data_IF_466228367014
#
_entry.id   IF_466228367014
#
_cell.length_a   1.000
_cell.length_b   1.000
_cell.length_c   1.000
_cell.angle_alpha   90.00
_cell.angle_beta   90.00
_cell.angle_gamma   90.00
#
_symmetry.space_group_name_H-M   'P 1'
#
loop_
_entity.id
_entity.type
_entity.pdbx_description
1 polymer ?
#
# COMPACT_ATOMS: atom_id res chain seq x y z
N UNK A 1 26.68 -27.09 3.27
CA UNK A 1 24.99 -26.95 4.38
C UNK A 1 24.49 -25.79 5.08
N UNK A 2 25.83 -25.41 5.88
CA UNK A 2 25.21 -23.98 6.68
C UNK A 2 26.00 -22.83 5.43
N UNK A 3 26.27 -22.52 5.50
CA UNK A 3 26.72 -21.25 4.27
C UNK A 3 25.62 -20.68 3.47
N UNK A 4 24.60 -21.58 2.72
CA UNK A 4 23.21 -21.43 1.82
C UNK A 4 22.33 -21.26 3.33
N UNK A 5 21.91 -21.48 4.30
CA UNK A 5 21.40 -21.54 5.32
C UNK A 5 21.69 -19.81 5.73
N UNK A 6 22.83 -19.93 5.94
CA UNK A 6 23.62 -18.18 6.81
C UNK A 6 22.71 -17.32 5.67
N UNK A 7 23.25 -17.31 4.33
CA UNK A 7 22.86 -16.41 2.86
C UNK A 7 21.24 -16.19 3.04
N UNK A 8 20.59 -17.11 2.83
CA UNK A 8 19.60 -17.23 2.97
C UNK A 8 18.60 -16.44 4.05
N UNK A 9 18.95 -16.98 5.35
CA UNK A 9 18.55 -16.12 6.14
C UNK A 9 19.12 -14.33 6.29
N UNK A 10 20.03 -14.03 5.56
CA UNK A 10 20.24 -12.78 5.25
C UNK A 10 19.55 -11.74 4.43
N UNK A 11 19.49 -12.65 3.35
CA UNK A 11 18.40 -12.38 2.18
C UNK A 11 16.81 -11.82 2.60
N UNK A 12 16.88 -12.71 3.46
CA UNK A 12 15.16 -12.63 4.17
C UNK A 12 15.26 -11.55 4.95
N UNK A 13 16.26 -11.53 5.79
CA UNK A 13 15.95 -10.18 7.00
C UNK A 13 15.85 -8.75 5.92
N UNK A 14 16.90 -8.83 5.11
CA UNK A 14 16.91 -7.54 4.31
C UNK A 14 15.66 -7.31 3.31
N UNK A 15 15.01 -8.47 2.81
CA UNK A 15 14.25 -8.44 2.40
C UNK A 15 12.37 -8.17 3.85
N UNK A 16 12.95 -8.50 4.44
CA UNK A 16 11.92 -7.85 5.50
C UNK A 16 11.84 -6.82 5.66
N UNK A 17 12.92 -5.98 6.03
CA UNK A 17 13.20 -4.76 5.90
C UNK A 17 12.49 -3.91 5.02
N UNK A 18 12.87 -4.15 3.64
CA UNK A 18 11.68 -4.07 2.47
C UNK A 18 10.73 -3.91 2.65
N UNK A 19 10.14 -5.31 2.69
CA UNK A 19 8.12 -5.16 2.80
C UNK A 19 7.74 -4.70 4.16
N UNK A 20 8.63 -4.49 5.29
CA UNK A 20 7.92 -3.48 6.47
C UNK A 20 7.75 -2.58 5.89
N UNK A 21 8.74 -1.99 5.80
CA UNK A 21 8.39 -0.15 4.67
C UNK A 21 7.77 -0.18 3.76
N UNK A 22 7.47 -0.92 2.82
CA UNK A 22 6.22 -1.23 1.57
C UNK A 22 4.81 -1.30 2.53
N UNK A 23 4.93 -2.51 3.33
CA UNK A 23 3.75 -2.37 4.22
C UNK A 23 3.05 -1.19 5.08
N UNK A 24 3.81 -0.60 5.69
CA UNK A 24 3.82 1.03 6.43
C UNK A 24 2.81 1.45 5.05
N UNK A 25 3.58 2.04 4.41
CA UNK A 25 3.58 3.10 3.05
C UNK A 25 2.14 2.73 2.72
N UNK A 26 1.88 1.62 1.90
CA UNK A 26 0.56 1.08 1.40
C UNK A 26 -0.56 1.53 2.82
N UNK A 27 -0.29 1.29 4.09
CA UNK A 27 -1.35 1.99 4.76
C UNK A 27 -1.68 2.76 4.89
N UNK A 28 -0.54 4.02 5.17
CA UNK A 28 -0.51 5.21 5.05
C UNK A 28 -1.39 5.84 3.92
N UNK A 29 -0.82 5.21 2.66
CA UNK A 29 -1.27 5.27 1.32
C UNK A 29 -2.80 5.37 1.41
N UNK A 30 -3.56 4.27 2.48
CA UNK A 30 -5.06 3.65 1.87
C UNK A 30 -5.73 4.81 2.84
N UNK A 31 -5.22 5.26 3.94
CA UNK A 31 -6.00 6.29 5.07
C UNK A 31 -5.49 7.53 3.81
N UNK A 32 -4.67 8.06 3.45
CA UNK A 32 -4.41 8.68 2.85
C UNK A 32 -5.25 9.27 1.43
N UNK A 33 -5.82 7.94 0.99
CA UNK A 33 -6.93 8.06 -0.64
C UNK A 33 -7.96 8.27 0.44
N UNK A 34 -8.60 7.38 1.50
CA UNK A 34 -9.67 7.74 2.19
C UNK A 34 -9.98 9.04 2.82
N UNK A 35 -9.49 9.95 3.14
CA UNK A 35 -8.83 11.38 3.51
C UNK A 35 -9.31 11.85 2.57
N UNK A 36 -8.33 11.90 1.40
CA UNK A 36 -8.35 12.85 0.35
C UNK A 36 -9.73 12.68 -0.20
N UNK A 37 -10.50 11.70 -0.24
CA UNK A 37 -11.41 11.24 -0.94
C UNK A 37 -12.89 12.27 0.04
N UNK A 38 -12.85 12.35 1.20
CA UNK A 38 -13.39 12.47 1.95
C UNK A 38 -12.95 14.56 2.00
N UNK A 39 -12.43 15.02 1.77
CA UNK A 39 -11.81 16.58 1.81
C UNK A 39 -12.47 16.88 0.64
N UNK A 40 -12.44 16.24 -0.63
CA UNK A 40 -12.73 16.78 -1.62
C UNK A 40 -14.89 16.40 -1.85
N UNK A 41 -14.97 16.07 -1.13
CA UNK A 41 -16.66 15.95 -0.81
C UNK A 41 -16.75 16.89 -0.08
N UNK A 42 -16.27 17.30 1.40
CA UNK A 42 -16.68 18.50 2.28
C UNK A 42 -16.50 19.90 1.77
N UNK A 43 -16.04 20.08 0.12
CA UNK A 43 -15.63 21.38 -0.64
C UNK A 43 -14.68 22.04 -0.41
N UNK A 44 -13.56 21.41 -0.36
CA UNK A 44 -11.95 21.71 -0.52
C UNK A 44 -11.89 21.43 -1.95
N UNK A 45 -12.39 22.71 -2.97
CA UNK A 45 -12.44 23.16 -4.50
C UNK A 45 -10.94 22.34 -4.88
N UNK A 46 -10.09 22.61 -4.11
CA UNK A 46 -8.47 23.09 -4.27
C UNK A 46 -8.04 21.99 -4.94
N UNK A 47 -8.53 20.70 -3.90
CA UNK A 47 -7.58 19.39 -4.32
C UNK A 47 -8.68 18.76 -5.68
N UNK A 48 -8.14 19.19 -6.65
CA UNK A 48 -8.40 18.90 -8.21
C UNK A 48 -7.73 17.56 -8.42
N UNK A 49 -8.81 16.58 -8.58
CA UNK A 49 -8.91 15.14 -9.04
C UNK A 49 -8.68 14.85 -10.33
N UNK A 50 -7.47 14.97 -11.34
CA UNK A 50 -8.24 14.36 -13.13
C UNK A 50 -8.15 13.38 -12.93
N UNK A 51 -8.59 12.71 -14.16
CA UNK A 51 -8.28 11.21 -14.71
C UNK A 51 -7.32 11.60 -15.59
N UNK A 52 -7.85 12.46 -16.33
CA UNK A 52 -6.29 12.82 -17.17
C UNK A 52 -6.16 14.29 -17.45
N UNK A 53 -5.06 15.05 -18.31
CA UNK A 53 -4.93 15.93 -18.49
C UNK A 53 -6.43 16.82 -19.12
N UNK A 54 -6.96 18.19 -18.45
CA UNK A 54 -7.97 18.51 -19.07
C UNK A 54 -9.59 17.71 -18.96
N UNK A 55 -9.41 16.61 -18.10
CA UNK A 55 -10.80 16.10 -17.41
C UNK A 55 -10.78 15.62 -16.35
N UNK A 56 -11.31 16.78 -15.77
CA UNK A 56 -11.26 16.88 -14.44
C UNK A 56 -12.90 16.03 -14.19
N UNK A 57 -12.37 15.30 -13.09
CA UNK A 57 -13.48 14.18 -11.90
C UNK A 57 -14.31 15.12 -11.83
N UNK A 58 -16.33 14.85 -12.09
CA UNK A 58 -16.88 14.84 -11.14
C UNK A 58 -16.93 14.75 -9.76
N UNK A 59 -17.35 15.63 -8.90
CA UNK A 59 -17.33 15.42 -7.30
C UNK A 59 -17.97 13.74 -6.85
N UNK A 60 -19.13 13.34 -7.70
CA UNK A 60 -19.93 12.25 -7.03
C UNK A 60 -18.93 11.09 -7.49
N UNK A 61 -17.95 11.31 -8.34
CA UNK A 61 -17.21 9.67 -8.61
C UNK A 61 -15.94 9.90 -7.41
N UNK A 62 -15.54 10.87 -6.87
CA UNK A 62 -14.25 10.77 -5.85
C UNK A 62 -14.35 10.18 -4.88
N UNK A 63 -15.44 9.51 -4.64
CA UNK A 63 -15.49 8.81 -3.03
C UNK A 63 -15.63 7.75 -3.50
N UNK A 64 -16.62 6.81 -4.18
CA UNK A 64 -16.52 5.90 -4.89
C UNK A 64 -14.93 5.44 -5.87
N UNK A 65 -14.38 6.25 -6.39
CA UNK A 65 -12.50 5.88 -6.65
C UNK A 65 -11.71 6.08 -5.56
N UNK A 66 -11.95 6.65 -4.62
CA UNK A 66 -10.90 6.69 -3.13
C UNK A 66 -11.30 5.32 -2.95
N UNK A 67 -12.39 5.19 -2.37
CA UNK A 67 -12.69 3.87 -1.66
C UNK A 67 -11.93 2.52 -2.85
N UNK A 68 -12.39 2.50 -3.86
CA UNK A 68 -11.57 1.59 -4.90
C UNK A 68 -10.74 1.24 -4.77
N UNK A 69 -9.23 2.69 -4.48
CA UNK A 69 -8.00 2.63 -4.39
C UNK A 69 -7.92 1.98 -3.21
N UNK A 70 -8.57 2.43 -1.99
CA UNK A 70 -7.95 2.06 -0.81
C UNK A 70 -8.28 0.82 -0.97
N UNK A 71 -9.07 -0.68 -1.17
CA UNK A 71 -9.32 -1.10 -1.32
C UNK A 71 -8.28 -2.15 -1.85
N UNK A 72 -7.99 -1.38 -3.26
CA UNK A 72 -6.75 -2.10 -3.98
C UNK A 72 -5.63 -2.22 -3.22
N UNK A 73 -5.06 -1.01 -2.23
CA UNK A 73 -4.11 -0.61 -1.58
C UNK A 73 -3.76 -1.99 -0.11
N UNK A 74 -5.38 -1.70 -0.09
CA UNK A 74 -5.50 -3.26 1.35
C UNK A 74 -5.14 -4.25 1.01
N UNK A 75 -5.84 -4.71 -0.45
CA UNK A 75 -5.25 -6.01 -0.99
C UNK A 75 -3.54 -6.11 -1.42
N UNK A 76 -3.38 -5.13 -1.91
CA UNK A 76 -1.85 -5.58 -1.85
C UNK A 76 -1.28 -5.46 -0.44
N UNK A 77 -1.37 -4.92 0.87
CA UNK A 77 -0.35 -4.90 1.87
C UNK A 77 -0.88 -6.34 2.22
N UNK A 78 -2.23 -6.77 2.21
CA UNK A 78 -2.43 -7.98 2.35
C UNK A 78 -1.75 -9.59 2.19
N UNK A 79 -1.12 -9.39 0.88
CA UNK A 79 -0.37 -10.19 0.21
C UNK A 79 1.23 -9.82 0.18
N UNK A 80 1.59 -8.83 0.67
CA UNK A 80 3.44 -8.45 1.40
C UNK A 80 2.94 -8.92 3.02
N UNK A 81 2.14 -9.05 3.61
CA UNK A 81 1.89 -9.49 4.78
C UNK A 81 1.87 -10.86 4.95
N UNK A 82 1.29 -11.74 3.56
CA UNK A 82 1.72 -13.04 3.42
C UNK A 82 3.17 -13.31 3.41
N UNK A 83 3.78 -12.43 2.15
CA UNK A 83 5.29 -12.48 2.15
C UNK A 83 6.24 -12.33 3.09
N UNK A 84 5.87 -11.45 3.90
CA UNK A 84 6.53 -11.57 5.54
C UNK A 84 6.91 -12.39 6.50
N UNK A 85 5.44 -12.84 6.69
CA UNK A 85 5.30 -13.95 7.28
C UNK A 85 6.17 -15.39 6.73
N UNK A 86 5.92 -15.59 5.03
CA UNK A 86 6.84 -16.61 4.34
C UNK A 86 8.60 -16.46 5.27
N UNK A 87 8.65 -15.20 4.87
CA UNK A 87 10.61 -14.67 4.99
C UNK A 87 10.58 -15.10 6.56
N UNK A 88 9.65 -14.99 7.75
CA UNK A 88 10.11 -15.15 8.86
C UNK A 88 9.82 -16.29 9.09
N UNK A 89 8.89 -17.40 8.79
CA UNK A 89 9.13 -18.78 8.62
C UNK A 89 9.91 -19.36 8.30
N UNK A 90 10.85 -18.54 7.04
CA UNK A 90 12.01 -19.42 6.60
C UNK A 90 13.59 -19.12 7.93
N UNK A 91 13.04 -17.65 8.68
CA UNK A 91 14.49 -17.41 9.15
C UNK A 91 14.46 -18.09 10.57
N UNK A 92 13.01 -18.62 10.97
CA UNK A 92 12.99 -19.38 12.08
C UNK A 92 13.46 -20.87 12.29
N UNK A 93 14.00 -21.41 11.32
CA UNK A 93 14.35 -22.54 11.03
C UNK A 93 16.02 -23.07 11.57
#
# INVERSE_FOLDING_TARGET
MTFLKMLQAFFCSLALVVLSVLYIGLLVSAVLSILAGMLRTFGLDQIKMSIWYDVDLPILFSIPLALLVAVLLFLCATYIKRSMVFCLSKLRI
#
